data_IF_873776463943
#
_entry.id   IF_873776463943
#
_cell.length_a   1.000
_cell.length_b   1.000
_cell.length_c   1.000
_cell.angle_alpha   90.00
_cell.angle_beta   90.00
_cell.angle_gamma   90.00
#
_symmetry.space_group_name_H-M   'P 1'
#
loop_
_entity.id
_entity.type
_entity.pdbx_description
1 polymer ?
#
# COMPACT_ATOMS: atom_id res chain seq x y z
N UNK A 1 14.20 -10.77 3.22
CA UNK A 1 13.95 -12.21 3.69
C UNK A 1 13.69 -11.61 5.23
N UNK A 2 14.77 -10.45 5.74
CA UNK A 2 14.16 -9.65 6.74
C UNK A 2 13.20 -9.21 7.30
N UNK A 3 12.37 -7.99 6.24
CA UNK A 3 11.01 -7.82 6.01
C UNK A 3 9.82 -8.79 6.37
N UNK A 4 9.91 -9.99 5.25
CA UNK A 4 9.21 -11.32 5.64
C UNK A 4 9.27 -11.85 7.26
N UNK A 5 10.68 -11.73 8.06
CA UNK A 5 10.49 -12.38 9.30
C UNK A 5 10.14 -11.28 9.90
N UNK A 6 10.35 -10.09 9.89
CA UNK A 6 9.70 -8.91 10.85
C UNK A 6 8.66 -9.07 10.94
N UNK A 7 7.18 -8.95 9.75
CA UNK A 7 6.43 -8.92 9.61
C UNK A 7 5.94 -10.73 10.75
N UNK A 8 6.20 -11.84 10.07
CA UNK A 8 6.41 -12.81 11.04
C UNK A 8 6.09 -12.69 12.50
N UNK A 9 7.37 -12.09 12.84
CA UNK A 9 7.39 -11.72 14.17
C UNK A 9 6.31 -10.51 14.37
N UNK A 10 6.00 -9.47 14.24
CA UNK A 10 4.82 -8.65 14.27
C UNK A 10 3.80 -9.29 14.61
N UNK A 11 3.24 -10.36 13.92
CA UNK A 11 1.74 -11.14 13.56
C UNK A 11 1.60 -12.23 14.72
N UNK A 12 2.77 -12.78 14.75
CA UNK A 12 2.88 -14.13 15.70
C UNK A 12 2.45 -13.85 17.17
N UNK A 13 1.38 -13.09 17.32
CA UNK A 13 1.15 -13.26 18.27
C UNK A 13 1.77 -14.49 19.67
N UNK A 14 1.19 -14.94 20.87
CA UNK A 14 1.59 -15.77 21.78
C UNK A 14 0.56 -17.54 21.67
N UNK A 15 -0.23 -16.89 20.97
CA UNK A 15 -1.54 -17.59 20.91
C UNK A 15 -2.06 -17.89 19.59
N UNK A 16 -1.64 -17.65 18.59
CA UNK A 16 -1.06 -17.93 17.18
C UNK A 16 -1.86 -19.23 16.37
N UNK A 17 -2.47 -19.85 16.41
CA UNK A 17 -3.13 -21.15 15.68
C UNK A 17 -2.91 -20.80 14.09
N UNK A 18 -2.37 -21.45 13.41
CA UNK A 18 -2.53 -21.57 12.06
C UNK A 18 -3.32 -22.53 11.36
N UNK A 19 -4.72 -21.42 11.28
CA UNK A 19 -5.53 -21.96 10.76
C UNK A 19 -5.59 -21.93 9.09
N UNK A 20 -5.44 -23.68 8.20
CA UNK A 20 -5.68 -23.96 6.95
C UNK A 20 -6.16 -22.70 6.37
N UNK A 21 -7.58 -23.03 6.56
CA UNK A 21 -8.34 -21.99 5.66
C UNK A 21 -8.13 -20.28 5.09
N UNK A 22 -7.06 -19.73 6.72
CA UNK A 22 -6.81 -18.42 6.50
C UNK A 22 -5.94 -19.03 6.19
N UNK A 23 -4.55 -19.73 5.68
CA UNK A 23 -3.42 -19.52 4.72
C UNK A 23 -4.08 -19.91 3.48
N UNK A 24 -5.24 -20.91 3.20
CA UNK A 24 -5.60 -20.19 1.60
C UNK A 24 -6.16 -19.39 1.63
N UNK A 25 -6.85 -18.70 2.31
CA UNK A 25 -7.34 -17.00 1.95
C UNK A 25 -6.40 -16.45 1.61
N UNK A 26 -4.74 -15.99 2.21
CA UNK A 26 -3.96 -15.60 2.43
C UNK A 26 -3.01 -15.69 1.04
N UNK A 27 -2.97 -16.64 0.47
CA UNK A 27 -2.50 -17.27 -0.74
C UNK A 27 -3.38 -16.92 -1.84
N UNK A 28 -4.67 -17.04 -1.88
CA UNK A 28 -5.59 -16.54 -2.83
C UNK A 28 -5.70 -15.02 -2.93
N UNK A 29 -5.62 -14.24 -1.97
CA UNK A 29 -5.29 -13.02 -1.66
C UNK A 29 -4.11 -12.06 -2.61
N UNK A 30 -3.00 -12.94 -2.10
CA UNK A 30 -1.28 -12.76 -2.62
C UNK A 30 -1.46 -12.90 -4.12
N UNK A 31 -2.12 -13.93 -4.56
CA UNK A 31 -2.02 -14.51 -6.31
C UNK A 31 -3.23 -13.34 -7.07
N UNK A 32 -4.24 -13.29 -6.86
CA UNK A 32 -5.05 -12.16 -6.90
C UNK A 32 -4.63 -10.67 -7.08
N UNK A 33 -3.93 -9.98 -5.98
CA UNK A 33 -3.13 -8.99 -6.18
C UNK A 33 -2.06 -8.96 -7.08
N UNK A 34 -1.53 -10.38 -7.15
CA UNK A 34 -0.05 -10.67 -8.19
C UNK A 34 -0.77 -10.30 -9.86
N UNK A 35 -1.86 -11.18 -9.63
CA UNK A 35 -3.18 -10.93 -11.31
C UNK A 35 -3.26 -9.43 -11.27
N UNK A 36 -3.69 -8.87 -10.85
CA UNK A 36 -4.56 -7.16 -11.16
C UNK A 36 -3.36 -6.44 -11.14
N UNK A 37 -2.06 -6.54 -10.66
CA UNK A 37 -1.20 -5.74 -10.90
C UNK A 37 -0.53 -6.11 -12.15
N UNK A 38 -0.47 -6.99 -12.96
CA UNK A 38 0.07 -7.59 -14.21
C UNK A 38 -1.12 -7.22 -14.74
N UNK A 39 -2.72 -7.31 -14.46
CA UNK A 39 -3.40 -7.04 -15.63
C UNK A 39 -3.64 -5.43 -15.56
N UNK A 40 -3.22 -4.47 -14.94
CA UNK A 40 -3.14 -3.24 -14.35
C UNK A 40 -2.02 -2.81 -15.51
N UNK A 41 -0.57 -3.17 -15.76
CA UNK A 41 0.57 -3.07 -16.28
C UNK A 41 -0.21 -3.37 -17.57
N UNK A 42 -0.40 -4.97 -17.87
CA UNK A 42 -0.65 -5.06 -19.15
C UNK A 42 -1.77 -4.29 -20.11
N UNK A 43 -2.75 -3.23 -19.58
CA UNK A 43 -4.35 -3.00 -20.12
C UNK A 43 -3.56 -1.49 -20.00
N UNK A 44 -3.15 -0.94 -19.36
CA UNK A 44 -2.65 0.55 -19.31
C UNK A 44 -3.89 1.52 -18.58
N UNK A 45 -3.59 2.54 -18.02
CA UNK A 45 -4.60 3.47 -17.42
C UNK A 45 -5.30 4.36 -18.04
N UNK A 46 -6.16 3.75 -18.29
CA UNK A 46 -7.51 4.90 -18.79
C UNK A 46 -8.23 5.53 -17.87
N UNK A 47 -8.03 6.78 -17.79
CA UNK A 47 -7.91 7.80 -17.15
C UNK A 47 -7.53 8.53 -16.11
N UNK A 48 -8.14 9.57 -15.14
CA UNK A 48 -7.04 10.24 -14.17
C UNK A 48 -6.88 9.18 -12.78
N UNK A 49 -5.64 9.39 -12.21
CA UNK A 49 -5.37 8.44 -11.34
C UNK A 49 -6.57 8.04 -10.33
N UNK A 50 -7.24 9.21 -9.98
CA UNK A 50 -8.49 9.27 -8.85
C UNK A 50 -9.59 8.92 -9.74
N UNK A 51 -10.13 8.50 -10.77
CA UNK A 51 -11.12 8.19 -11.45
C UNK A 51 -10.48 7.00 -11.47
N UNK A 52 -9.43 5.82 -11.56
CA UNK A 52 -9.20 4.67 -12.07
C UNK A 52 -9.40 4.03 -10.48
N UNK A 53 -8.98 4.75 -8.94
CA UNK A 53 -9.30 4.30 -8.01
C UNK A 53 -10.82 4.46 -7.08
N UNK A 54 -11.00 5.34 -7.99
CA UNK A 54 -12.90 5.69 -7.61
C UNK A 54 -13.64 4.77 -8.35
N UNK A 55 -13.63 4.12 -9.47
CA UNK A 55 -14.04 2.67 -9.84
C UNK A 55 -13.48 1.73 -9.48
N UNK A 56 -12.52 1.34 -9.23
CA UNK A 56 -11.94 0.47 -8.62
C UNK A 56 -12.28 -0.07 -6.97
N UNK A 57 -12.62 1.12 -6.32
CA UNK A 57 -12.86 1.14 -5.17
C UNK A 57 -14.77 0.80 -5.12
N UNK A 58 -15.61 1.15 -6.05
CA UNK A 58 -16.72 1.05 -6.15
C UNK A 58 -16.80 -0.17 -6.81
N UNK A 59 -16.25 -0.93 -8.04
CA UNK A 59 -16.39 -2.18 -8.25
C UNK A 59 -16.06 -3.46 -7.30
N UNK A 60 -14.88 -2.98 -6.37
CA UNK A 60 -14.04 -4.05 -5.16
C UNK A 60 -15.33 -3.79 -4.19
N UNK A 61 -15.82 -2.48 -3.75
CA UNK A 61 -17.17 -2.99 -3.16
C UNK A 61 -18.38 -3.86 -3.37
N UNK A 62 -18.90 -3.22 -5.18
CA UNK A 62 -20.06 -4.14 -5.57
C UNK A 62 -19.74 -5.59 -5.97
N UNK A 63 -18.21 -6.08 -5.87
CA UNK A 63 -18.02 -7.63 -5.88
C UNK A 63 -17.99 -8.35 -4.79
N UNK A 64 -18.03 -7.21 -3.51
CA UNK A 64 -17.72 -7.77 -2.09
C UNK A 64 -18.76 -7.87 -1.22
N UNK A 65 -20.12 -6.76 -2.00
CA UNK A 65 -21.46 -6.59 -1.42
C UNK A 65 -22.17 -7.94 -1.21
N UNK A 66 -22.40 -8.75 -2.26
CA UNK A 66 -22.83 -9.86 -2.14
C UNK A 66 -22.42 -10.95 -0.88
N UNK A 67 -20.89 -11.23 -1.41
CA UNK A 67 -20.06 -12.09 0.02
C UNK A 67 -20.51 -11.34 0.71
N UNK A 68 -20.53 -10.37 1.61
CA UNK A 68 -20.97 -9.62 2.98
C UNK A 68 -21.78 -10.09 3.37
N UNK A 69 -23.47 -9.79 2.24
CA UNK A 69 -24.48 -10.23 2.77
C UNK A 69 -24.46 -11.79 2.59
N UNK A 70 -24.28 -12.60 2.19
CA UNK A 70 -24.25 -14.03 2.30
C UNK A 70 -23.68 -14.48 3.12
N UNK A 71 -22.28 -13.78 4.14
CA UNK A 71 -21.32 -14.75 5.09
C UNK A 71 -21.34 -14.23 5.73
N UNK A 72 -21.83 -12.87 6.19
CA UNK A 72 -21.90 -11.92 7.49
C UNK A 72 -23.20 -11.60 7.77
N UNK A 73 -24.26 -11.44 6.67
CA UNK A 73 -25.61 -11.05 6.79
C UNK A 73 -25.85 -9.72 6.30
N UNK A 74 -26.77 -9.41 7.23
CA UNK A 74 -27.73 -8.40 7.22
C UNK A 74 -26.41 -7.76 7.89
N UNK A 75 -26.27 -6.03 7.69
CA UNK A 75 -25.62 -5.06 8.44
C UNK A 75 -25.95 -4.81 10.00
N UNK A 76 -25.91 -4.55 10.81
CA UNK A 76 -26.88 -4.34 12.06
C UNK A 76 -27.46 -2.58 11.60
N UNK A 77 -28.25 -1.95 12.47
CA UNK A 77 -29.39 -0.42 12.09
C UNK A 77 -28.22 0.90 11.75
N UNK A 78 -27.92 1.34 11.37
CA UNK A 78 -27.28 2.47 11.13
C UNK A 78 -27.18 2.84 12.17
N UNK A 79 -26.38 3.06 12.90
CA UNK A 79 -26.52 4.31 13.86
C UNK A 79 -26.10 5.35 13.85
N UNK A 80 -26.69 6.95 14.13
CA UNK A 80 -25.51 8.38 13.64
C UNK A 80 -24.53 8.32 14.04
N UNK A 81 -24.01 7.88 15.04
CA UNK A 81 -22.51 7.10 15.40
C UNK A 81 -21.81 6.65 14.14
N UNK A 82 -22.22 5.59 13.75
CA UNK A 82 -21.78 5.12 12.68
C UNK A 82 -21.51 5.58 11.19
N UNK A 83 -23.01 6.23 10.80
CA UNK A 83 -23.14 6.99 10.09
C UNK A 83 -22.01 8.08 9.71
N UNK A 84 -21.54 8.76 11.27
CA UNK A 84 -20.12 9.83 11.52
C UNK A 84 -19.28 9.27 11.48
N UNK A 85 -18.81 7.90 11.68
CA UNK A 85 -17.59 7.19 11.77
C UNK A 85 -17.29 7.03 9.83
N UNK A 86 -18.35 6.28 9.10
CA UNK A 86 -18.07 6.18 7.87
C UNK A 86 -17.93 7.16 7.39
N UNK A 87 -18.58 8.62 7.63
CA UNK A 87 -18.37 9.64 6.70
C UNK A 87 -16.93 10.19 7.17
N UNK A 88 -16.28 10.27 8.43
CA UNK A 88 -14.96 10.62 8.91
C UNK A 88 -14.22 9.30 7.38
N UNK A 89 -14.12 8.36 7.52
CA UNK A 89 -13.30 7.43 6.75
C UNK A 89 -13.41 7.52 5.14
N UNK A 90 -14.42 7.92 4.68
CA UNK A 90 -14.93 7.99 3.28
C UNK A 90 -13.80 9.57 2.94
N UNK A 91 -14.60 10.49 3.58
CA UNK A 91 -14.06 12.15 3.00
C UNK A 91 -12.17 12.25 3.15
N UNK A 92 -12.29 11.64 5.04
CA UNK A 92 -10.50 12.22 5.69
C UNK A 92 -9.68 10.91 5.17
N UNK A 93 -10.14 9.79 5.40
CA UNK A 93 -9.51 8.76 5.21
C UNK A 93 -8.95 7.95 3.95
N UNK A 94 -9.86 8.51 2.55
CA UNK A 94 -9.90 8.08 1.56
C UNK A 94 -10.08 9.12 0.66
N UNK A 95 -10.47 10.18 0.53
CA UNK A 95 -10.96 10.93 -0.40
C UNK A 95 -9.58 11.85 -0.38
N UNK A 96 -9.50 12.70 0.51
CA UNK A 96 -8.76 13.30 0.84
C UNK A 96 -6.93 12.63 0.39
N UNK A 97 -6.98 11.56 1.62
CA UNK A 97 -6.01 10.72 1.36
C UNK A 97 -5.42 10.63 0.14
N UNK A 98 -6.41 9.88 -0.66
CA UNK A 98 -5.70 9.72 -2.18
C UNK A 98 -5.58 10.98 -2.58
N UNK A 99 -6.06 12.18 -2.50
CA UNK A 99 -6.00 13.51 -3.37
C UNK A 99 -4.59 14.34 -2.83
N UNK A 100 -4.10 14.10 -1.92
CA UNK A 100 -2.67 13.93 -0.84
C UNK A 100 -1.68 13.63 -1.51
N UNK A 101 -2.16 12.04 -1.51
CA UNK A 101 -1.39 11.29 -2.46
C UNK A 101 -1.21 11.79 -3.90
N UNK A 102 -1.90 11.68 -4.70
CA UNK A 102 -1.59 11.75 -6.00
C UNK A 102 -0.86 13.41 -6.33
N UNK A 103 -1.46 14.31 -5.74
CA UNK A 103 -0.40 15.70 -5.46
C UNK A 103 1.05 15.00 -5.09
N UNK A 104 1.33 14.74 -3.79
CA UNK A 104 2.28 14.06 -3.75
C UNK A 104 3.38 13.43 -4.11
N UNK A 105 2.70 12.36 -5.10
CA UNK A 105 3.65 12.21 -6.49
C UNK A 105 3.89 13.18 -7.35
N UNK A 106 3.04 14.11 -7.64
CA UNK A 106 3.56 15.03 -8.68
C UNK A 106 4.37 15.99 -8.38
N UNK A 107 4.64 16.56 -6.87
CA UNK A 107 5.21 17.01 -6.29
C UNK A 107 6.77 16.96 -5.50
N UNK A 108 7.06 15.70 -5.44
CA UNK A 108 8.29 14.84 -4.89
C UNK A 108 8.66 14.06 -5.39
N UNK A 109 8.33 13.48 -6.95
CA UNK A 109 8.82 12.80 -7.65
C UNK A 109 9.35 11.25 -7.44
N UNK A 110 10.66 11.36 -6.78
CA UNK A 110 11.51 9.44 -6.83
C UNK A 110 11.45 9.58 -5.05
N UNK A 111 11.08 10.59 -4.32
CA UNK A 111 11.13 10.76 -3.15
C UNK A 111 9.48 10.18 -2.42
N UNK A 112 8.39 10.06 -2.81
CA UNK A 112 7.48 9.60 -2.61
C UNK A 112 7.40 8.01 -1.65
N UNK A 113 8.19 7.57 -1.82
CA UNK A 113 8.60 6.43 -1.42
C UNK A 113 8.71 6.40 0.06
N UNK A 114 9.28 7.47 1.14
CA UNK A 114 8.93 8.31 2.31
C UNK A 114 7.63 8.33 3.02
N UNK A 115 6.98 9.03 1.84
CA UNK A 115 5.19 9.24 2.89
C UNK A 115 4.38 7.68 2.84
N UNK A 116 4.99 6.84 1.78
CA UNK A 116 4.52 5.09 1.94
C UNK A 116 5.23 4.70 3.48
N UNK A 117 6.19 5.06 4.31
CA UNK A 117 6.88 4.92 5.07
C UNK A 117 6.71 5.43 6.34
N UNK A 118 6.12 6.47 6.16
CA UNK A 118 5.31 7.62 6.99
C UNK A 118 4.31 7.01 7.84
N UNK A 119 3.31 6.70 6.49
CA UNK A 119 2.28 5.26 6.91
C UNK A 119 2.39 4.58 8.09
N UNK A 120 2.90 3.88 8.42
CA UNK A 120 3.19 2.49 9.37
C UNK A 120 4.10 3.38 10.47
N UNK A 121 4.51 4.19 10.17
CA UNK A 121 5.06 4.88 11.57
C UNK A 121 4.60 5.58 12.37
N UNK A 122 3.35 6.81 11.46
CA UNK A 122 2.23 7.43 12.14
C UNK A 122 1.35 6.59 13.07
N UNK A 123 0.79 5.16 12.03
CA UNK A 123 0.42 4.19 12.91
C UNK A 123 0.88 3.83 13.83
N UNK A 124 1.74 3.61 14.01
CA UNK A 124 2.58 2.42 15.66
C UNK A 124 2.79 4.00 16.39
N UNK A 125 2.83 5.28 16.04
CA UNK A 125 2.98 6.19 16.96
C UNK A 125 1.59 6.58 17.80
N UNK A 126 0.81 6.85 16.74
CA UNK A 126 -0.46 6.88 17.23
C UNK A 126 -1.58 5.50 18.00
N UNK A 127 -1.13 4.24 17.91
CA UNK A 127 -1.27 3.03 18.12
C UNK A 127 -0.68 3.41 19.78
N UNK A 128 0.58 3.49 19.86
CA UNK A 128 0.80 3.61 20.98
C UNK A 128 0.57 4.84 22.08
N UNK A 129 0.41 5.92 21.15
CA UNK A 129 0.06 7.18 22.20
C UNK A 129 -1.01 7.52 22.59
N UNK A 130 -2.62 7.28 21.73
CA UNK A 130 -3.64 7.62 21.40
C UNK A 130 -4.83 6.48 21.66
N UNK A 131 -3.97 5.19 21.45
CA UNK A 131 -4.95 3.64 21.67
C UNK A 131 -4.46 2.95 23.36
N UNK A 132 -3.25 3.78 23.58
CA UNK A 132 -2.99 3.29 24.71
C UNK A 132 -2.19 1.60 24.36
N UNK A 133 -1.99 1.15 23.32
CA UNK A 133 -1.68 -0.26 22.83
C UNK A 133 0.26 -0.13 22.66
N UNK A 134 0.41 -1.13 24.37
CA UNK A 134 2.14 -1.32 24.53
C UNK A 134 1.86 -2.46 23.69
N UNK A 135 2.91 -2.58 22.80
CA UNK A 135 3.53 -3.94 22.08
C UNK A 135 4.46 -5.01 22.97
N UNK A 136 4.05 -5.55 22.87
CA UNK A 136 5.01 -7.08 23.95
C UNK A 136 6.62 -6.38 23.56
N UNK A 137 7.30 -6.88 24.19
CA UNK A 137 8.81 -6.96 23.88
C UNK A 137 9.11 -7.25 22.70
N UNK A 138 8.81 -8.25 22.01
CA UNK A 138 8.60 -8.99 21.03
C UNK A 138 7.97 -8.29 19.34
N UNK A 139 7.08 -7.58 19.65
CA UNK A 139 6.14 -6.81 18.66
C UNK A 139 6.77 -5.68 18.44
N UNK A 140 7.42 -5.08 19.87
CA UNK A 140 7.80 -3.56 19.64
C UNK A 140 9.42 -4.34 19.20
N UNK A 141 9.92 -4.87 19.01
CA UNK A 141 11.06 -5.48 18.23
C UNK A 141 11.04 -5.99 16.98
N UNK A 142 9.76 -6.63 16.49
CA UNK A 142 9.14 -6.63 15.37
C UNK A 142 8.80 -5.35 14.77
N UNK A 143 8.47 -4.68 15.11
CA UNK A 143 8.08 -3.22 14.84
C UNK A 143 9.41 -2.30 14.16
N UNK A 144 10.12 -2.44 15.02
CA UNK A 144 11.55 -1.92 15.03
C UNK A 144 12.09 -2.56 13.75
N UNK A 145 12.35 -3.63 13.45
CA UNK A 145 12.87 -4.59 12.51
C UNK A 145 12.35 -4.21 11.23
N UNK A 146 10.87 -4.15 10.96
CA UNK A 146 9.85 -3.66 9.83
C UNK A 146 10.31 -2.26 9.27
N UNK A 147 10.33 -1.65 10.44
CA UNK A 147 11.20 0.14 10.02
C UNK A 147 12.69 0.03 9.53
N UNK A 148 13.12 -0.52 10.62
CA UNK A 148 14.69 -0.37 9.73
C UNK A 148 14.77 -1.09 8.48
N UNK A 149 14.20 -2.36 8.50
CA UNK A 149 14.44 -3.19 6.93
C UNK A 149 13.91 -1.90 6.08
N UNK A 150 12.95 -1.25 6.32
CA UNK A 150 12.13 -0.62 5.39
C UNK A 150 12.94 0.64 4.96
N UNK A 151 13.43 1.21 5.97
CA UNK A 151 14.63 2.52 5.66
C UNK A 151 15.76 1.92 5.10
N UNK A 152 16.57 0.68 5.44
CA UNK A 152 17.89 0.01 4.86
C UNK A 152 17.25 0.08 3.27
N UNK A 153 16.43 -0.93 3.07
CA UNK A 153 15.55 -1.51 1.64
C UNK A 153 15.79 -0.24 0.64
N UNK A 154 15.30 1.42 1.02
CA UNK A 154 14.97 2.25 0.45
C UNK A 154 16.61 2.90 0.41
N UNK A 155 17.37 3.27 1.03
CA UNK A 155 18.67 3.40 1.09
C UNK A 155 19.41 3.02 -0.19
N UNK A 156 18.88 1.23 0.09
CA UNK A 156 19.90 0.31 -0.96
C UNK A 156 19.61 0.43 -2.21
N UNK A 157 18.11 0.60 -2.71
CA UNK A 157 17.31 1.25 -3.81
C UNK A 157 17.97 2.30 -4.43
N UNK A 158 17.19 3.39 -3.55
CA UNK A 158 18.38 4.60 -4.06
C UNK A 158 19.90 4.54 -4.50
N UNK A 159 20.45 3.98 -4.17
CA UNK A 159 21.92 3.43 -4.12
C UNK A 159 21.77 2.92 -5.68
N UNK A 160 20.92 1.41 -5.71
CA UNK A 160 21.27 0.71 -7.01
C UNK A 160 20.23 1.74 -8.27
N UNK A 161 19.73 2.78 -8.05
CA UNK A 161 19.17 3.62 -8.99
C UNK A 161 20.19 4.85 -9.68
N UNK A 162 20.74 4.87 -8.88
CA UNK A 162 21.71 5.71 -8.76
C UNK A 162 22.93 5.49 -9.84
N UNK A 163 23.63 4.25 -9.81
CA UNK A 163 24.55 3.41 -10.20
C UNK A 163 23.75 2.75 -11.66
N UNK A 164 22.44 2.56 -11.68
CA UNK A 164 21.85 2.49 -13.06
C UNK A 164 21.96 3.37 -13.80
N UNK A 165 21.74 4.45 -13.59
CA UNK A 165 21.70 6.19 -13.95
C UNK A 165 22.63 6.67 -14.64
N UNK A 166 24.38 6.20 -14.21
CA UNK A 166 25.54 6.80 -14.49
C UNK A 166 26.43 5.81 -15.14
N UNK A 167 25.31 4.45 -15.43
CA UNK A 167 25.55 3.60 -16.10
C UNK A 167 25.10 3.19 -17.57
N UNK A 168 24.18 4.22 -17.90
CA UNK A 168 23.28 4.16 -19.10
C UNK A 168 24.69 4.85 -19.99
N UNK A 169 24.80 3.93 -21.04
CA UNK A 169 25.72 4.51 -22.24
C UNK A 169 24.69 5.50 -22.37
N UNK A 170 25.83 6.46 -22.99
CA UNK A 170 25.48 7.86 -23.99
C UNK A 170 24.79 7.72 -24.89
N UNK A 171 23.13 7.86 -24.79
CA UNK A 171 22.69 7.13 -26.31
C UNK A 171 23.28 8.03 -27.64
N UNK A 172 23.44 7.40 -28.64
CA UNK A 172 24.14 7.69 -29.67
C UNK A 172 23.02 9.03 -30.10
N UNK A 173 23.98 9.59 -30.18
CA UNK A 173 23.34 10.97 -31.18
C UNK A 173 22.92 10.79 -32.62
N UNK A 174 21.46 10.80 -32.84
CA UNK A 174 21.31 10.42 -34.13
C UNK A 174 22.03 11.69 -35.18
N UNK A 175 22.40 11.41 -36.18
CA UNK A 175 23.29 12.65 -36.88
C UNK A 175 21.61 13.35 -37.36
N UNK A 176 21.83 14.40 -37.86
CA UNK A 176 21.24 15.51 -38.08
C UNK A 176 20.75 15.43 -39.37
N UNK A 177 20.08 14.94 -39.78
CA UNK A 177 19.66 14.18 -41.94
C UNK A 177 19.52 15.96 -42.19
N UNK A 178 19.99 15.36 -43.41
CA UNK A 178 20.50 16.79 -44.42
C UNK A 178 19.03 17.73 -44.72
N UNK A 179 19.38 19.08 -44.11
CA UNK A 179 18.19 20.18 -44.17
C UNK A 179 18.33 20.33 -45.91
N UNK A 180 17.27 19.73 -46.40
CA UNK A 180 16.65 20.11 -47.64
C UNK A 180 15.88 21.49 -47.72
N UNK A 181 17.14 22.02 -48.61
CA UNK A 181 16.37 23.73 -48.55
C UNK A 181 15.49 23.73 -49.97
#
# INVERSE_FOLDING_TARGET
MAGSLGVGLLILGPAAKLDAIGVAAALAAALSMAMGTVLIERWGRIGTPLAVAAWQLALGGLVLLPVALFVEGLPPVLTARNAVGFAYLIVIGTALGYWLWIRGIGVLGADVTFLSLLSPLTATVLGALVLGEWFSPVQSAGAVLILGATVAGMALSRRAKAVVQTTSPARPVKPAGPRVR
#
